data_IF_678726544415
#
_entry.id   IF_678726544415
#
_cell.length_a   1.000
_cell.length_b   1.000
_cell.length_c   1.000
_cell.angle_alpha   90.00
_cell.angle_beta   90.00
_cell.angle_gamma   90.00
#
_symmetry.space_group_name_H-M   'P 1'
#
loop_
_entity.id
_entity.type
_entity.pdbx_description
1 polymer ?
#
# COMPACT_ATOMS: atom_id res chain seq x y z
N UNK A 1 -31.76 -2.57 9.27
CA UNK A 1 -30.53 -2.80 9.84
C UNK A 1 -28.98 -2.90 9.03
N UNK A 2 -28.11 -2.21 9.59
CA UNK A 2 -26.98 -2.33 8.64
C UNK A 2 -26.30 -3.78 8.67
N UNK A 3 -26.00 -4.28 7.51
CA UNK A 3 -25.28 -5.38 7.36
C UNK A 3 -23.89 -5.64 6.28
N UNK A 4 -23.13 -6.75 6.29
CA UNK A 4 -21.98 -6.93 5.41
C UNK A 4 -22.58 -6.25 4.12
N UNK A 5 -23.15 -6.75 3.29
CA UNK A 5 -24.08 -5.98 1.78
C UNK A 5 -24.02 -4.78 2.01
N UNK A 6 -24.71 -3.95 2.98
CA UNK A 6 -24.48 -2.32 3.22
C UNK A 6 -23.34 -1.64 3.10
N UNK A 7 -21.98 -2.79 3.56
CA UNK A 7 -20.72 -2.46 3.55
C UNK A 7 -20.48 -2.65 2.27
N UNK A 8 -20.20 -3.53 1.95
CA UNK A 8 -19.21 -4.14 0.04
C UNK A 8 -19.67 -2.88 -0.85
N UNK A 9 -21.41 -2.89 -0.50
CA UNK A 9 -22.00 -1.80 -1.46
C UNK A 9 -21.40 -0.26 -1.40
N UNK A 10 -21.34 -0.01 -0.37
CA UNK A 10 -20.53 1.70 -0.55
C UNK A 10 -18.92 1.14 -0.33
N UNK A 11 -18.35 0.27 -0.08
CA UNK A 11 -16.62 0.39 -0.35
C UNK A 11 -16.50 -0.54 -1.59
N UNK A 12 -17.63 -0.60 -2.11
CA UNK A 12 -17.44 -0.49 -4.16
C UNK A 12 -17.73 0.28 -4.79
N UNK A 13 -17.93 1.29 -4.21
CA UNK A 13 -18.17 2.66 -5.23
C UNK A 13 -16.80 3.50 -5.53
N UNK A 14 -16.94 3.95 -6.18
CA UNK A 14 -15.81 4.73 -6.77
C UNK A 14 -15.63 6.00 -6.59
N UNK A 15 -16.70 6.32 -5.70
CA UNK A 15 -16.65 7.70 -5.51
C UNK A 15 -16.73 7.81 -3.42
N UNK A 16 -16.59 6.67 -2.99
CA UNK A 16 -15.99 6.27 -1.54
C UNK A 16 -14.71 6.36 -1.61
N UNK A 17 -13.76 6.29 -2.48
CA UNK A 17 -12.08 6.32 -2.72
C UNK A 17 -11.80 7.76 -3.22
N UNK A 18 -12.82 8.33 -4.14
CA UNK A 18 -12.63 9.73 -4.31
C UNK A 18 -12.29 10.18 -3.11
N UNK A 19 -13.11 10.24 -1.73
CA UNK A 19 -13.28 11.12 -0.88
C UNK A 19 -12.05 10.95 0.50
N UNK A 20 -11.72 9.65 0.18
CA UNK A 20 -10.47 9.04 1.00
C UNK A 20 -9.02 9.65 0.18
N UNK A 21 -9.36 10.48 -0.82
CA UNK A 21 -8.17 10.68 -1.73
C UNK A 21 -7.02 11.89 -1.34
N UNK A 22 -7.63 12.60 -0.72
CA UNK A 22 -6.86 13.35 0.32
C UNK A 22 -5.87 13.06 1.72
N UNK A 23 -6.35 11.73 2.14
CA UNK A 23 -5.67 11.08 3.26
C UNK A 23 -4.50 10.33 2.60
N UNK A 24 -5.11 9.72 1.60
CA UNK A 24 -3.88 8.62 0.84
C UNK A 24 -3.01 9.27 -0.23
N UNK A 25 -3.11 10.52 -0.56
CA UNK A 25 -2.39 11.56 -1.79
C UNK A 25 -1.12 12.01 -0.14
N UNK A 26 -1.14 12.16 0.87
CA UNK A 26 -0.30 12.48 2.11
C UNK A 26 -0.03 11.44 3.01
N UNK A 27 -0.31 9.84 2.69
CA UNK A 27 0.40 9.00 3.15
C UNK A 27 1.41 8.70 1.86
N UNK A 28 0.99 8.61 0.72
CA UNK A 28 1.49 8.16 -0.62
C UNK A 28 3.12 9.53 -0.54
N UNK A 29 2.62 10.89 -0.31
CA UNK A 29 3.74 11.94 -0.74
C UNK A 29 4.53 11.33 0.91
N UNK A 30 4.59 11.26 2.02
CA UNK A 30 4.99 11.12 2.97
C UNK A 30 6.38 9.89 2.70
N UNK A 31 5.31 8.28 1.95
CA UNK A 31 6.35 7.02 1.53
C UNK A 31 6.95 7.84 0.31
N UNK A 32 6.92 8.72 -0.42
CA UNK A 32 8.11 9.61 -1.51
C UNK A 32 9.24 10.57 -0.89
N UNK A 33 8.72 10.99 0.04
CA UNK A 33 9.40 12.10 1.02
C UNK A 33 10.79 11.35 1.92
N UNK A 34 9.93 10.13 2.54
CA UNK A 34 10.97 9.21 3.22
C UNK A 34 12.01 8.57 2.91
N UNK A 35 12.39 7.28 3.30
CA UNK A 35 13.65 6.35 2.78
C UNK A 35 13.69 5.92 1.09
N UNK A 36 14.60 6.30 0.36
CA UNK A 36 13.98 5.57 -0.75
C UNK A 36 13.60 4.08 -0.96
N UNK A 37 12.66 3.92 -2.36
CA UNK A 37 12.33 2.61 -2.22
C UNK A 37 10.54 2.66 -1.91
N UNK A 38 10.57 3.24 -1.25
CA UNK A 38 9.22 2.77 -0.19
C UNK A 38 7.71 3.13 -1.11
N UNK A 39 7.72 3.62 -1.91
CA UNK A 39 6.55 3.57 -2.93
C UNK A 39 6.92 2.82 -4.26
N UNK A 40 8.16 2.15 -4.18
CA UNK A 40 8.01 1.12 -5.03
C UNK A 40 7.16 -0.18 -4.33
N UNK A 41 7.61 -0.39 -3.40
CA UNK A 41 7.25 -1.19 -1.98
C UNK A 41 5.44 -1.32 -2.23
N UNK A 42 5.03 0.09 -1.73
CA UNK A 42 3.67 -0.12 -1.71
C UNK A 42 3.22 -0.60 -2.74
N UNK A 43 3.84 0.04 -4.27
CA UNK A 43 3.26 -0.26 -5.41
C UNK A 43 3.28 -1.83 -5.73
N UNK A 44 4.19 -2.74 -5.32
CA UNK A 44 4.85 -4.29 -5.37
C UNK A 44 3.80 -4.78 -4.22
N UNK A 45 3.49 -4.36 -3.05
CA UNK A 45 2.88 -5.34 -2.27
C UNK A 45 0.87 -5.02 -2.37
N UNK A 46 0.81 -3.57 -2.88
CA UNK A 46 -0.66 -3.40 -3.34
C UNK A 46 -1.68 -4.32 -3.91
N UNK A 47 -1.04 -5.35 -5.19
CA UNK A 47 -1.93 -6.49 -6.02
C UNK A 47 -2.28 -7.71 -5.25
N UNK A 48 -0.64 -7.73 -3.97
CA UNK A 48 -1.01 -8.93 -2.85
C UNK A 48 -1.56 -8.53 -1.70
N UNK A 49 -3.15 -9.03 -1.19
CA UNK A 49 -3.55 -9.26 0.05
C UNK A 49 -2.89 -9.98 1.21
N UNK A 50 -2.22 -10.78 0.47
CA UNK A 50 -1.66 -11.85 1.46
C UNK A 50 -0.30 -10.69 1.82
N UNK A 51 0.08 -10.07 1.14
CA UNK A 51 1.99 -9.68 0.89
C UNK A 51 2.38 -10.43 0.04
N UNK A 52 3.80 -9.82 0.71
CA UNK A 52 4.95 -10.70 -0.26
C UNK A 52 6.29 -10.85 0.56
N UNK A 53 7.31 -11.92 0.63
CA UNK A 53 8.45 -11.99 1.32
C UNK A 53 9.11 -11.11 0.91
N UNK A 54 10.48 -11.13 1.56
CA UNK A 54 11.77 -10.49 1.65
C UNK A 54 12.09 -10.36 0.20
N UNK A 55 12.78 -12.00 -0.15
CA UNK A 55 13.29 -12.05 -1.17
C UNK A 55 12.64 -11.60 -2.77
N UNK A 56 10.92 -12.04 -2.57
CA UNK A 56 9.80 -11.56 -4.13
C UNK A 56 9.85 -9.72 -3.57
N UNK A 57 10.00 -8.98 -2.65
CA UNK A 57 10.59 -7.80 -2.63
C UNK A 57 11.74 -7.26 -3.10
N UNK A 58 12.47 -7.59 -2.83
CA UNK A 58 13.59 -7.22 -3.40
C UNK A 58 14.18 -7.57 -5.34
N UNK A 59 13.36 -8.95 -5.68
CA UNK A 59 13.31 -9.19 -6.89
C UNK A 59 12.49 -7.65 -7.72
N UNK A 60 11.18 -8.05 -7.12
CA UNK A 60 9.77 -6.61 -7.53
C UNK A 60 10.53 -5.66 -8.01
N UNK A 61 11.06 -4.72 -6.74
CA UNK A 61 11.93 -3.54 -6.52
C UNK A 61 13.14 -3.18 -7.25
N UNK A 62 13.94 -4.38 -7.09
CA UNK A 62 15.55 -4.63 -7.87
C UNK A 62 16.12 -3.69 -6.64
N UNK A 63 15.69 -3.12 -5.80
CA UNK A 63 16.37 -2.55 -4.65
C UNK A 63 17.32 -3.18 -3.86
N UNK A 64 18.83 -2.97 -3.13
CA UNK A 64 19.51 -3.63 -2.33
C UNK A 64 19.03 -4.35 -1.38
N UNK A 65 19.91 -4.54 -0.48
CA UNK A 65 18.62 -5.15 0.87
C UNK A 65 18.65 -4.11 1.88
N UNK A 66 19.53 -3.62 1.98
CA UNK A 66 19.74 -2.60 2.94
C UNK A 66 19.09 -1.44 2.97
N UNK A 67 18.49 -0.95 1.60
CA UNK A 67 17.59 -0.17 1.25
C UNK A 67 15.90 -0.63 1.23
N UNK A 68 16.09 -1.54 0.98
CA UNK A 68 14.56 -2.57 1.13
C UNK A 68 14.59 -2.66 2.73
N UNK A 69 15.41 -3.18 3.56
CA UNK A 69 14.83 -3.55 5.08
C UNK A 69 15.00 -1.81 5.35
N UNK A 70 15.74 -0.91 5.52
CA UNK A 70 15.26 0.33 5.91
C UNK A 70 13.62 1.23 5.22
N UNK A 71 13.32 0.67 4.09
CA UNK A 71 12.06 1.30 3.47
C UNK A 71 11.01 -0.06 4.14
N UNK A 72 10.92 -1.10 4.44
CA UNK A 72 9.74 -1.74 5.25
C UNK A 72 10.05 -1.43 6.78
N UNK A 73 11.43 -1.80 7.44
CA UNK A 73 11.02 -0.47 8.97
C UNK A 73 10.14 0.87 8.80
N UNK A 74 10.59 1.84 7.93
CA UNK A 74 10.43 2.73 7.66
C UNK A 74 8.77 2.49 7.61
N UNK A 75 8.09 1.92 6.66
CA UNK A 75 6.77 2.01 6.51
C UNK A 75 6.12 1.01 7.33
N UNK A 76 6.88 0.23 7.94
CA UNK A 76 5.61 -0.23 9.32
C UNK A 76 5.74 0.78 10.58
N UNK A 77 7.07 1.45 11.20
CA UNK A 77 6.86 2.34 11.96
C UNK A 77 5.78 3.26 11.65
N UNK A 78 5.44 3.92 10.25
CA UNK A 78 4.18 4.63 10.01
C UNK A 78 3.03 4.18 10.18
N UNK A 79 2.34 2.57 10.08
CA UNK A 79 1.93 1.76 10.36
C UNK A 79 1.02 1.36 8.64
N UNK A 80 1.53 1.67 7.60
CA UNK A 80 1.39 1.69 6.81
C UNK A 80 1.35 0.23 6.26
N UNK A 81 2.43 -1.14 6.58
CA UNK A 81 2.25 -1.92 6.24
C UNK A 81 2.58 -2.88 7.44
N UNK A 82 2.26 -3.92 7.87
CA UNK A 82 3.11 -5.37 8.58
C UNK A 82 3.11 -6.20 8.22
N UNK A 83 4.00 -7.09 9.01
CA UNK A 83 5.02 -8.62 8.43
C UNK A 83 3.73 -8.94 9.51
N UNK A 84 3.30 -10.21 8.51
CA UNK A 84 2.84 -11.61 9.39
C UNK A 84 3.41 -12.66 8.52
N UNK A 85 3.74 -14.25 9.13
CA UNK A 85 4.53 -14.67 8.44
C UNK A 85 5.25 -14.72 7.60
N UNK A 86 6.28 -13.63 8.17
CA UNK A 86 7.59 -13.46 6.87
C UNK A 86 6.96 -12.53 5.45
N UNK A 87 5.13 -12.21 5.58
CA UNK A 87 5.04 -11.21 4.59
C UNK A 87 4.50 -9.90 4.68
N UNK A 88 4.82 -9.12 4.26
CA UNK A 88 4.84 -7.38 4.16
C UNK A 88 3.41 -7.43 3.29
N UNK A 89 2.47 -6.74 3.78
CA UNK A 89 0.96 -6.18 3.51
C UNK A 89 0.81 -5.02 4.09
N UNK A 90 0.11 -4.29 3.04
CA UNK A 90 -0.86 -3.30 3.64
C UNK A 90 -1.87 -3.24 4.69
N UNK A 91 -2.04 -2.42 5.98
CA UNK A 91 -2.69 -2.57 6.81
C UNK A 91 -4.23 -2.29 6.97
N UNK A 92 -3.78 -1.42 5.86
CA UNK A 92 -5.47 -0.53 5.49
C UNK A 92 -5.74 -0.69 3.86
N UNK A 93 -6.42 -1.79 3.99
CA UNK A 93 -7.18 -2.08 2.81
C UNK A 93 -7.88 -1.36 2.26
N UNK A 94 -8.07 -0.25 2.35
CA UNK A 94 -8.66 1.03 1.62
C UNK A 94 -7.63 2.01 1.01
N UNK A 95 -6.19 1.59 1.48
CA UNK A 95 -5.28 2.49 1.15
C UNK A 95 -4.91 1.44 -0.19
N UNK A 96 -5.18 0.59 -0.10
CA UNK A 96 -4.16 -0.22 -0.57
C UNK A 96 -5.49 -0.74 -2.05
N UNK A 97 -6.29 -0.85 -1.97
CA UNK A 97 -7.31 -0.28 -3.03
C UNK A 97 -7.26 0.97 -4.21
N UNK A 98 -6.87 1.91 -2.98
CA UNK A 98 -6.92 3.19 -3.63
C UNK A 98 -5.35 3.10 -4.85
N UNK A 99 -4.27 2.56 -4.21
CA UNK A 99 -2.93 2.56 -4.80
C UNK A 99 -3.45 1.70 -5.95
N UNK A 100 -3.71 0.08 -5.86
CA UNK A 100 -4.45 -0.39 -7.11
C UNK A 100 -5.02 0.65 -8.38
N UNK A 101 -5.91 1.34 -7.86
CA UNK A 101 -6.92 2.10 -8.83
C UNK A 101 -5.95 3.63 -9.55
N UNK A 102 -5.51 3.70 -8.24
CA UNK A 102 -3.99 4.85 -9.14
C UNK A 102 -3.16 4.74 -9.34
N UNK A 103 -2.86 3.32 -10.08
CA UNK A 103 -1.81 2.52 -10.48
C UNK A 103 -2.16 2.56 -11.95
N UNK A 104 -3.35 2.29 -11.90
CA UNK A 104 -3.79 1.68 -12.96
C UNK A 104 -4.74 2.99 -13.66
N UNK A 105 -4.70 4.00 -13.19
CA UNK A 105 -5.09 5.87 -13.83
C UNK A 105 -4.01 6.11 -14.20
N UNK A 106 -2.67 5.47 -14.25
CA UNK A 106 -1.51 6.57 -14.26
C UNK A 106 -1.75 7.84 -13.70
N UNK A 107 -2.19 7.87 -11.93
CA UNK A 107 -1.97 8.81 -11.39
C UNK A 107 -0.49 8.95 -10.15
N UNK A 108 0.14 7.85 -10.54
CA UNK A 108 1.40 7.59 -9.30
C UNK A 108 2.59 7.97 -10.17
N UNK A 109 2.84 8.98 -10.88
CA UNK A 109 3.82 9.02 -11.91
C UNK A 109 4.81 9.37 -10.27
#
# INVERSE_FOLDING_TARGET
MFTIADVDGIINQPEFYQNGRYYFTGVWQQAGEGSPGQQQIIKAIAPHPTGLDFNTLKTVTNLDPNSLQNALDTLSRHDVIIETDNHWRIIVELFRRWVINSVKLNLLT
#
